data_IF_655424524513
#
_entry.id   IF_655424524513
#
_cell.length_a   1.000
_cell.length_b   1.000
_cell.length_c   1.000
_cell.angle_alpha   90.00
_cell.angle_beta   90.00
_cell.angle_gamma   90.00
#
_symmetry.space_group_name_H-M   'P 1'
#
loop_
_entity.id
_entity.type
_entity.pdbx_description
1 polymer ?
#
# COMPACT_ATOMS: atom_id res chain seq x y z
N UNK A 1 13.40 -8.25 -19.09
CA UNK A 1 12.61 -6.79 -18.99
C UNK A 1 11.09 -7.01 -19.83
N UNK A 2 10.20 -7.63 -19.12
CA UNK A 2 8.99 -7.76 -19.72
C UNK A 2 8.18 -6.58 -20.01
N UNK A 3 7.72 -5.49 -21.10
CA UNK A 3 7.20 -4.27 -21.06
C UNK A 3 5.76 -4.32 -21.15
N UNK A 4 4.55 -4.92 -20.95
CA UNK A 4 3.77 -4.93 -21.29
C UNK A 4 2.54 -4.99 -20.29
N UNK A 5 2.60 -4.55 -19.34
CA UNK A 5 1.25 -4.34 -18.07
C UNK A 5 1.29 -2.74 -16.92
N UNK A 6 1.53 -1.82 -18.14
CA UNK A 6 1.02 -0.49 -17.88
C UNK A 6 -0.32 -0.59 -17.26
N UNK A 7 -0.71 -0.46 -16.26
CA UNK A 7 -2.32 0.30 -16.30
C UNK A 7 -2.50 1.63 -16.42
N UNK A 8 -3.43 1.74 -16.78
CA UNK A 8 -4.01 3.35 -17.02
C UNK A 8 -4.46 4.06 -15.67
N UNK A 9 -4.16 4.94 -15.10
CA UNK A 9 -4.31 5.47 -13.60
C UNK A 9 -5.97 6.06 -13.81
N UNK A 10 -6.09 6.52 -15.30
CA UNK A 10 -7.78 7.03 -15.26
C UNK A 10 -8.50 5.74 -15.02
N UNK A 11 -8.21 4.63 -15.94
CA UNK A 11 -9.56 3.41 -15.69
C UNK A 11 -9.18 2.68 -14.71
N UNK A 12 -8.44 2.48 -13.76
CA UNK A 12 -8.08 2.17 -12.07
C UNK A 12 -9.11 3.59 -11.57
N UNK A 13 -9.28 4.80 -11.70
CA UNK A 13 -9.66 5.61 -10.78
C UNK A 13 -11.27 5.56 -10.96
N UNK A 14 -11.54 5.04 -12.17
CA UNK A 14 -13.06 4.65 -12.56
C UNK A 14 -13.64 3.50 -12.05
N UNK A 15 -13.16 2.27 -12.08
CA UNK A 15 -12.83 0.85 -11.81
C UNK A 15 -13.00 1.32 -9.95
N UNK A 16 -12.33 1.60 -9.16
CA UNK A 16 -12.37 1.60 -7.89
C UNK A 16 -12.81 3.19 -7.11
N UNK A 17 -13.80 4.05 -8.22
CA UNK A 17 -14.85 5.06 -7.72
C UNK A 17 -13.70 5.92 -6.60
N UNK A 18 -12.16 6.31 -7.37
CA UNK A 18 -11.51 7.66 -6.57
C UNK A 18 -11.46 8.33 -7.49
N UNK A 19 -10.98 9.93 -7.26
CA UNK A 19 -10.90 10.70 -7.78
C UNK A 19 -9.45 10.68 -8.14
N UNK A 20 -8.79 11.29 -9.47
CA UNK A 20 -7.54 11.37 -9.68
C UNK A 20 -6.69 12.38 -9.10
N UNK A 21 -7.27 13.34 -8.07
CA UNK A 21 -6.38 13.88 -7.27
C UNK A 21 -5.54 13.17 -6.32
N UNK A 22 -6.51 12.07 -5.82
CA UNK A 22 -6.31 11.34 -4.99
C UNK A 22 -4.51 10.17 -5.09
N UNK A 23 -4.95 10.16 -6.77
CA UNK A 23 -3.64 9.77 -6.87
C UNK A 23 -2.28 10.37 -6.77
N UNK A 24 -2.35 11.60 -7.77
CA UNK A 24 -1.79 12.63 -7.48
C UNK A 24 -1.01 12.89 -6.19
N UNK A 25 -2.17 12.96 -5.17
CA UNK A 25 -1.55 13.52 -3.49
C UNK A 25 -0.39 11.90 -3.13
N UNK A 26 -1.16 11.29 -3.77
CA UNK A 26 -0.01 9.78 -3.39
C UNK A 26 1.51 9.67 -4.06
N UNK A 27 1.29 10.34 -5.37
CA UNK A 27 2.40 10.56 -5.99
C UNK A 27 3.27 11.61 -5.25
N UNK A 28 2.99 12.93 -5.23
CA UNK A 28 3.62 14.16 -4.31
C UNK A 28 4.48 13.26 -2.94
N UNK A 29 3.78 12.05 -2.32
CA UNK A 29 3.90 11.51 -1.48
C UNK A 29 5.20 11.25 -1.38
N UNK A 30 5.93 10.40 -2.65
CA UNK A 30 6.48 9.18 -3.23
C UNK A 30 5.56 8.05 -2.83
N UNK A 31 4.30 7.47 -2.58
CA UNK A 31 3.61 6.61 -1.95
C UNK A 31 3.51 5.54 -3.47
N UNK A 32 3.20 6.41 -4.29
CA UNK A 32 3.30 5.57 -5.68
C UNK A 32 3.96 6.64 -6.83
N UNK A 33 4.84 5.90 -8.00
CA UNK A 33 5.56 5.83 -9.06
C UNK A 33 4.62 6.00 -10.17
N UNK A 34 4.09 6.79 -10.54
CA UNK A 34 3.13 6.88 -12.30
C UNK A 34 3.70 7.28 -13.33
N UNK A 35 3.73 6.88 -14.65
CA UNK A 35 4.12 6.98 -15.59
C UNK A 35 3.84 8.13 -16.79
N UNK A 36 3.97 9.44 -17.05
CA UNK A 36 3.08 9.57 -18.27
C UNK A 36 3.89 9.36 -19.56
N UNK A 37 2.68 8.72 -20.28
CA UNK A 37 3.02 8.45 -21.78
C UNK A 37 1.93 8.92 -22.81
N UNK A 38 1.90 9.84 -23.49
CA UNK A 38 0.92 10.87 -24.08
C UNK A 38 -0.19 11.47 -23.85
N UNK A 39 0.41 11.81 -22.47
CA UNK A 39 -0.38 13.00 -21.72
C UNK A 39 -1.68 11.67 -20.95
N UNK A 40 -1.18 10.32 -20.71
CA UNK A 40 -1.65 9.44 -19.93
C UNK A 40 -1.21 8.88 -18.89
N UNK A 41 -1.49 8.78 -17.45
CA UNK A 41 -0.51 8.82 -16.40
C UNK A 41 -0.94 7.17 -16.50
N UNK A 42 0.39 6.32 -16.28
CA UNK A 42 -0.02 4.76 -16.03
C UNK A 42 0.74 4.45 -14.90
N UNK A 43 0.36 2.91 -14.37
CA UNK A 43 1.19 2.45 -13.04
C UNK A 43 1.81 1.33 -13.28
N UNK A 44 2.84 1.12 -12.65
CA UNK A 44 3.42 -0.17 -12.90
C UNK A 44 2.20 -1.39 -11.99
N UNK A 45 2.32 -2.68 -12.27
CA UNK A 45 1.26 -3.30 -11.87
C UNK A 45 1.74 -4.13 -10.68
N UNK A 46 2.50 -3.89 -10.11
CA UNK A 46 3.43 -4.14 -8.97
C UNK A 46 3.06 -2.99 -8.05
N UNK A 47 2.38 -2.01 -8.54
CA UNK A 47 2.24 -0.71 -7.75
C UNK A 47 0.97 -0.33 -7.51
N UNK A 48 0.15 -0.96 -8.53
CA UNK A 48 -1.45 -1.43 -8.17
C UNK A 48 -1.89 -1.92 -6.79
N UNK A 49 -1.16 -3.18 -6.71
CA UNK A 49 -1.47 -3.91 -5.88
C UNK A 49 -1.31 -3.23 -3.85
N UNK A 50 -0.23 -1.84 -4.17
CA UNK A 50 -0.01 -1.13 -2.85
C UNK A 50 -0.98 0.00 -3.16
N UNK A 51 -1.95 0.32 -4.88
CA UNK A 51 -2.92 1.31 -4.70
C UNK A 51 -3.93 0.85 -3.81
N UNK A 52 -4.29 -0.56 -4.43
CA UNK A 52 -5.49 -1.12 -4.01
C UNK A 52 -5.53 -1.12 -2.41
N UNK A 53 -4.15 -1.41 -1.67
CA UNK A 53 -4.68 -1.60 -0.65
C UNK A 53 -4.66 0.32 0.32
N UNK A 54 -4.24 1.08 -0.48
CA UNK A 54 -4.20 2.27 -0.04
C UNK A 54 -5.84 2.86 -0.08
N UNK A 55 -6.43 2.80 -1.28
CA UNK A 55 -7.88 2.70 -1.85
C UNK A 55 -8.77 2.23 -0.68
N UNK A 56 -8.38 0.67 -0.11
CA UNK A 56 -9.39 0.04 0.58
C UNK A 56 -8.84 0.62 2.09
N UNK A 57 -7.87 1.31 2.43
CA UNK A 57 -7.92 2.14 3.55
C UNK A 57 -8.74 3.54 3.21
N UNK A 58 -8.55 4.20 2.30
CA UNK A 58 -9.24 5.16 2.08
C UNK A 58 -10.79 4.86 1.94
N UNK A 59 -11.40 3.97 1.58
CA UNK A 59 -12.78 3.84 1.18
C UNK A 59 -13.46 3.03 2.96
N UNK A 60 -12.34 1.92 3.50
CA UNK A 60 -12.86 1.06 4.41
C UNK A 60 -12.80 2.23 5.81
N UNK A 61 -11.68 2.80 5.97
CA UNK A 61 -11.69 3.63 7.02
C UNK A 61 -11.77 5.16 6.98
N UNK A 62 -12.45 5.90 5.80
CA UNK A 62 -12.38 6.86 5.76
C UNK A 62 -11.15 8.15 5.96
N UNK A 63 -10.13 7.40 5.47
CA UNK A 63 -8.64 8.16 5.86
C UNK A 63 -8.44 8.86 4.28
N UNK A 64 -7.98 10.02 4.56
CA UNK A 64 -8.24 11.21 3.40
C UNK A 64 -6.36 10.80 3.13
N UNK A 65 -6.61 11.13 1.34
CA UNK A 65 -5.20 10.66 0.87
C UNK A 65 -3.41 11.71 1.54
N UNK A 66 -4.31 12.80 2.29
CA UNK A 66 -3.20 13.47 3.08
C UNK A 66 -2.76 12.84 3.96
N UNK A 67 -3.64 12.21 5.27
CA UNK A 67 -3.46 11.02 6.00
C UNK A 67 -2.79 9.74 6.04
N UNK A 68 -2.58 9.01 4.72
CA UNK A 68 -2.54 7.48 3.96
C UNK A 68 -1.01 7.57 4.42
N UNK A 69 -0.01 8.52 4.41
CA UNK A 69 1.25 8.47 4.46
C UNK A 69 1.58 7.97 6.27
N UNK A 70 1.11 8.83 6.96
CA UNK A 70 1.12 8.66 8.36
C UNK A 70 0.35 7.20 8.93
N UNK A 71 -0.47 7.12 8.02
CA UNK A 71 -1.58 6.13 7.87
C UNK A 71 -0.33 4.58 8.35
N UNK A 72 0.32 4.84 6.85
CA UNK A 72 1.22 3.83 6.15
C UNK A 72 2.20 3.40 6.84
N UNK A 73 3.04 4.42 7.85
CA UNK A 73 4.27 4.63 8.46
C UNK A 73 3.88 4.23 9.95
N UNK A 74 2.64 4.35 10.26
CA UNK A 74 2.16 3.86 11.71
C UNK A 74 1.97 2.19 11.10
N UNK A 75 1.11 1.64 10.14
CA UNK A 75 0.88 0.53 9.83
C UNK A 75 2.21 -0.67 9.77
N UNK A 76 3.11 0.23 8.89
CA UNK A 76 4.32 -0.44 8.98
C UNK A 76 5.13 -0.39 10.08
N UNK A 77 5.17 0.09 11.43
CA UNK A 77 5.72 -0.22 12.65
C UNK A 77 4.67 -1.30 13.49
N UNK A 78 3.76 -1.19 13.17
CA UNK A 78 2.52 -1.96 13.58
C UNK A 78 2.81 -3.61 13.27
N UNK A 79 3.49 -3.97 12.10
CA UNK A 79 3.31 -4.75 11.38
C UNK A 79 5.13 -5.58 12.02
N UNK A 80 5.78 -3.99 11.84
CA UNK A 80 7.36 -4.55 12.81
C UNK A 80 7.33 -4.89 14.21
N UNK A 81 6.12 -4.68 14.97
CA UNK A 81 6.12 -4.79 16.63
C UNK A 81 5.24 -6.30 16.17
N UNK A 82 4.35 -6.69 15.84
CA UNK A 82 4.01 -8.03 15.82
C UNK A 82 5.01 -9.06 14.80
N UNK A 83 5.40 -8.96 14.27
CA UNK A 83 7.07 -9.37 13.23
C UNK A 83 7.79 -9.47 15.31
N UNK A 84 8.22 -8.77 15.62
CA UNK A 84 9.45 -8.37 17.10
C UNK A 84 8.71 -9.67 17.95
N UNK A 85 7.08 -9.42 18.31
CA UNK A 85 6.30 -10.57 19.43
C UNK A 85 6.11 -11.97 18.73
N UNK A 86 6.01 -11.74 17.55
CA UNK A 86 5.94 -13.51 17.22
C UNK A 86 7.42 -14.10 17.33
N UNK A 87 8.59 -13.34 16.66
CA UNK A 87 10.11 -13.34 17.04
C UNK A 87 10.12 -14.30 18.66
N UNK A 88 10.17 -13.35 19.48
CA UNK A 88 9.63 -13.35 20.54
C UNK A 88 9.19 -14.87 21.12
N UNK A 89 7.92 -14.41 20.70
CA UNK A 89 7.34 -16.24 20.85
C UNK A 89 7.42 -17.26 20.57
N UNK A 90 8.36 -17.33 19.20
CA UNK A 90 9.18 -18.47 18.80
C UNK A 90 9.91 -18.66 19.52
N UNK A 91 11.13 -17.88 19.56
CA UNK A 91 12.46 -17.96 20.95
C UNK A 91 12.05 -18.38 22.40
N UNK A 92 10.70 -17.87 23.08
CA UNK A 92 10.21 -17.83 24.40
C UNK A 92 10.04 -20.03 24.39
N UNK A 93 8.94 -19.92 22.68
CA UNK A 93 8.76 -21.57 22.32
C UNK A 93 9.78 -22.50 22.18
N UNK A 94 10.85 -22.76 21.94
CA UNK A 94 12.13 -22.75 22.33
C UNK A 94 12.84 -23.29 23.52
N UNK A 95 12.92 -22.23 24.54
CA UNK A 95 13.52 -22.57 25.78
C UNK A 95 12.39 -23.06 26.58
N UNK A 96 10.71 -22.79 26.51
CA UNK A 96 9.69 -23.65 27.23
C UNK A 96 9.05 -24.39 25.92
N UNK A 97 9.48 -25.64 25.16
CA UNK A 97 9.25 -26.74 25.25
C UNK A 97 8.24 -27.45 26.78
N UNK A 98 7.08 -26.90 26.55
CA UNK A 98 5.95 -28.00 27.16
C UNK A 98 5.35 -27.17 28.34
N UNK A 99 4.66 -26.74 28.62
CA UNK A 99 3.74 -26.67 29.40
C UNK A 99 2.67 -27.38 29.13
N UNK A 100 2.56 -28.86 29.44
CA UNK A 100 1.45 -29.91 29.64
C UNK A 100 1.74 -30.44 30.64
#
# INVERSE_FOLDING_TARGET
MQPEHLISVREFCVYNHIEIAFIQTLEQRGLVETITVEQSAYVHPEQVARLEKLVRLHQDLAIHADDLDVVNDLLERLEDLQQQVIRLQNRLSFYEPSGR
#
